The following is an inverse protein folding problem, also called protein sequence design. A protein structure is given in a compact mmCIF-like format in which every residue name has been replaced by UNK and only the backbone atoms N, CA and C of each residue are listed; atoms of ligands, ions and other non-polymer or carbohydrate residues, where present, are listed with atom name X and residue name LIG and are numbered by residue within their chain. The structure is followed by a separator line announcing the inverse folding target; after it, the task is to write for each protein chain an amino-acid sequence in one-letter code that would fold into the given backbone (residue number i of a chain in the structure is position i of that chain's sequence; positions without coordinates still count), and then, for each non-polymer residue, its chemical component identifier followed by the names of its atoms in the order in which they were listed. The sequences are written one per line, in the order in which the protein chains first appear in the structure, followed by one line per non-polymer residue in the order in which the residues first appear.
data_IF_836495958309
#
_entry.id   IF_836495958309
#
_cell.length_a   1.000
_cell.length_b   1.000
_cell.length_c   1.000
_cell.angle_alpha   90.00
_cell.angle_beta   90.00
_cell.angle_gamma   90.00
#
_symmetry.space_group_name_H-M   'P 1'
#
loop_
_entity.id
_entity.type
_entity.pdbx_description
1 polymer ?
#
# COMPACT_ATOMS: atom_id res chain seq x y z
N UNK A 1 -19.64 -38.01 -4.49
CA UNK A 1 -19.09 -36.47 -5.47
C UNK A 1 -18.79 -37.35 -6.91
N UNK A 2 -19.53 -36.74 -7.62
CA UNK A 2 -19.18 -36.56 -9.11
C UNK A 2 -18.55 -35.57 -9.60
N UNK A 3 -16.68 -36.04 -9.37
CA UNK A 3 -15.93 -35.47 -10.52
C UNK A 3 -16.84 -34.79 -11.70
N UNK A 4 -16.62 -33.34 -12.03
CA UNK A 4 -17.07 -32.46 -13.15
C UNK A 4 -15.86 -33.21 -13.93
N UNK A 5 -16.50 -33.54 -14.94
CA UNK A 5 -15.56 -34.19 -16.67
C UNK A 5 -15.08 -33.30 -17.29
N UNK A 6 -15.30 -31.60 -17.09
CA UNK A 6 -15.47 -31.09 -17.67
C UNK A 6 -14.09 -29.84 -17.26
N UNK A 7 -12.60 -30.53 -16.47
CA UNK A 7 -11.58 -30.25 -16.97
C UNK A 7 -10.50 -29.46 -17.51
N UNK A 8 -9.86 -28.08 -17.27
CA UNK A 8 -9.04 -27.72 -18.42
C UNK A 8 -7.86 -29.30 -18.85
N UNK A 9 -7.32 -29.97 -18.30
CA UNK A 9 -6.51 -31.23 -18.17
C UNK A 9 -7.55 -32.49 -19.43
N UNK A 10 -8.90 -32.41 -19.00
CA UNK A 10 -9.44 -33.32 -19.82
C UNK A 10 -10.01 -32.66 -21.44
N UNK A 11 -10.17 -31.00 -21.26
CA UNK A 11 -10.08 -30.52 -22.28
C UNK A 11 -9.32 -30.66 -23.28
N UNK A 12 -7.87 -30.71 -23.24
CA UNK A 12 -6.52 -30.88 -23.73
C UNK A 12 -6.60 -32.05 -24.31
N UNK A 13 -7.00 -33.32 -23.43
CA UNK A 13 -7.00 -34.50 -24.20
C UNK A 13 -8.11 -34.98 -25.03
N UNK A 14 -9.36 -34.07 -25.15
CA UNK A 14 -10.10 -34.17 -25.67
C UNK A 14 -9.67 -33.91 -27.11
N UNK A 15 -9.33 -32.49 -27.25
CA UNK A 15 -8.48 -32.13 -28.42
C UNK A 15 -7.99 -32.79 -29.43
N UNK A 16 -7.16 -33.42 -28.36
CA UNK A 16 -5.93 -34.44 -29.12
C UNK A 16 -6.38 -35.49 -29.59
N UNK A 17 -7.31 -36.36 -29.17
CA UNK A 17 -8.55 -37.15 -29.72
C UNK A 17 -9.20 -36.83 -30.85
N UNK A 18 -10.46 -36.08 -30.97
CA UNK A 18 -10.32 -35.09 -32.21
C UNK A 18 -9.48 -35.07 -32.93
N UNK A 19 -8.27 -34.42 -32.61
CA UNK A 19 -7.31 -34.07 -34.03
C UNK A 19 -6.66 -36.20 -34.50
N UNK A 20 -5.99 -37.08 -33.49
CA UNK A 20 -5.41 -38.16 -33.97
C UNK A 20 -6.70 -39.13 -34.19
N UNK A 21 -8.57 -39.36 -34.17
CA UNK A 21 -9.03 -39.60 -35.07
C UNK A 21 -9.85 -38.90 -36.41
N UNK A 22 -9.32 -38.00 -36.66
CA UNK A 22 -9.64 -37.37 -37.72
C UNK A 22 -8.16 -38.10 -38.66
N UNK A 23 -6.59 -38.08 -38.10
CA UNK A 23 -5.56 -39.03 -38.90
C UNK A 23 -6.32 -40.28 -38.82
N UNK A 24 -6.70 -40.91 -38.01
CA UNK A 24 -7.25 -42.33 -38.32
C UNK A 24 -8.26 -42.68 -39.05
N UNK A 25 -9.34 -41.42 -39.63
CA UNK A 25 -9.69 -41.97 -41.18
C UNK A 25 -9.38 -41.52 -42.17
N UNK A 26 -8.57 -40.88 -41.96
CA UNK A 26 -7.27 -40.32 -43.24
C UNK A 26 -6.80 -41.23 -43.35
N UNK A 27 -6.39 -41.98 -42.26
CA UNK A 27 -5.41 -43.48 -42.72
C UNK A 27 -6.29 -44.52 -43.45
N UNK A 28 -7.33 -44.29 -43.63
CA UNK A 28 -8.55 -45.24 -44.16
C UNK A 28 -9.81 -45.92 -43.63
N UNK A 29 -9.87 -45.44 -41.99
CA UNK A 29 -10.92 -45.57 -40.75
C UNK A 29 -12.35 -44.89 -41.51
N UNK A 30 -12.84 -45.32 -42.69
CA UNK A 30 -13.85 -44.33 -42.97
C UNK A 30 -15.18 -44.70 -42.01
N UNK A 31 -15.52 -44.98 -40.92
CA UNK A 31 -16.34 -45.41 -40.12
C UNK A 31 -16.78 -44.02 -39.69
N UNK A 32 -15.07 -43.54 -39.07
CA UNK A 32 -15.10 -42.39 -38.57
C UNK A 32 -15.66 -40.96 -38.75
N UNK A 33 -16.63 -40.75 -38.35
CA UNK A 33 -17.31 -39.39 -38.71
C UNK A 33 -17.23 -38.74 -37.71
N UNK A 34 -17.86 -36.95 -37.81
CA UNK A 34 -17.76 -36.04 -36.61
C UNK A 34 -18.41 -36.29 -35.47
N UNK A 35 -19.81 -37.12 -35.59
CA UNK A 35 -20.73 -37.56 -35.12
C UNK A 35 -20.42 -38.76 -33.72
N UNK A 36 -19.49 -39.99 -34.41
CA UNK A 36 -18.70 -40.93 -33.61
C UNK A 36 -18.41 -40.38 -32.82
N UNK A 37 -16.89 -39.24 -33.47
CA UNK A 37 -16.07 -38.59 -32.51
C UNK A 37 -16.60 -37.94 -31.47
N UNK A 38 -17.63 -37.38 -31.70
CA UNK A 38 -18.48 -36.52 -30.41
C UNK A 38 -18.37 -36.95 -28.98
N UNK A 39 -19.33 -38.17 -29.76
CA UNK A 39 -19.74 -39.61 -29.06
C UNK A 39 -18.66 -39.86 -28.00
N UNK A 40 -17.90 -39.57 -28.59
CA UNK A 40 -16.67 -40.99 -27.56
C UNK A 40 -15.58 -40.18 -26.58
N UNK A 41 -15.99 -38.78 -27.37
CA UNK A 41 -15.11 -37.59 -26.26
C UNK A 41 -16.34 -36.94 -25.11
N UNK A 42 -17.44 -37.54 -25.51
CA UNK A 42 -18.62 -36.65 -24.79
C UNK A 42 -18.54 -35.01 -24.87
N UNK A 43 -18.79 -34.72 -26.22
CA UNK A 43 -18.21 -32.84 -26.35
C UNK A 43 -19.68 -33.04 -27.55
N UNK A 44 -19.94 -32.00 -27.77
CA UNK A 44 -20.68 -31.40 -29.05
C UNK A 44 -19.41 -31.66 -30.00
N UNK A 45 -20.86 -31.69 -31.08
CA UNK A 45 -20.39 -31.83 -32.65
C UNK A 45 -19.16 -30.60 -33.12
N UNK A 46 -20.10 -29.47 -32.61
CA UNK A 46 -19.66 -28.20 -32.55
C UNK A 46 -17.78 -28.23 -32.21
N UNK A 47 -17.91 -28.63 -31.22
CA UNK A 47 -16.58 -28.73 -30.58
C UNK A 47 -15.16 -29.49 -31.48
N UNK A 48 -16.06 -30.56 -31.66
CA UNK A 48 -15.22 -32.01 -32.60
C UNK A 48 -15.35 -30.73 -34.24
N UNK A 49 -16.13 -30.14 -34.78
CA UNK A 49 -15.95 -29.58 -35.78
C UNK A 49 -14.93 -28.42 -35.60
N UNK A 50 -14.80 -27.10 -34.54
CA UNK A 50 -13.69 -26.38 -34.53
C UNK A 50 -12.05 -27.00 -34.04
N UNK A 51 -12.29 -28.42 -33.93
CA UNK A 51 -10.95 -28.93 -33.68
C UNK A 51 -10.31 -29.78 -34.80
N UNK A 52 -11.60 -30.43 -35.65
CA UNK A 52 -10.96 -30.84 -36.93
C UNK A 52 -10.19 -31.00 -37.70
N UNK A 53 -9.72 -29.54 -38.00
CA UNK A 53 -9.08 -28.85 -39.05
C UNK A 53 -7.26 -28.66 -38.27
N UNK A 54 -7.25 -28.66 -36.94
CA UNK A 54 -6.51 -27.86 -36.36
C UNK A 54 -5.34 -28.61 -36.22
N UNK A 55 -3.90 -28.11 -35.51
CA UNK A 55 -3.02 -29.43 -35.60
C UNK A 55 -2.49 -29.47 -34.08
N UNK A 56 -1.70 -30.17 -33.59
CA UNK A 56 -1.61 -30.50 -32.36
C UNK A 56 -0.91 -29.44 -31.32
N UNK A 57 -0.09 -28.80 -32.19
CA UNK A 57 0.40 -27.80 -31.33
C UNK A 57 -1.16 -26.19 -30.51
N UNK A 58 -1.37 -26.22 -31.62
CA UNK A 58 -3.25 -25.69 -31.48
C UNK A 58 -3.70 -26.10 -29.76
N UNK A 59 -3.52 -27.77 -30.02
CA UNK A 59 -4.48 -28.27 -28.70
C UNK A 59 -3.72 -27.32 -27.45
N UNK A 60 -2.70 -27.60 -27.48
CA UNK A 60 -1.95 -26.76 -26.13
C UNK A 60 -1.61 -24.80 -26.25
N UNK A 61 -2.23 -24.00 -27.24
CA UNK A 61 -2.55 -22.76 -27.45
C UNK A 61 -3.74 -22.26 -26.08
N UNK A 62 -3.25 -21.93 -25.40
CA UNK A 62 -4.01 -20.64 -24.59
C UNK A 62 -4.10 -19.76 -25.20
N UNK A 63 -5.32 -19.93 -26.06
CA UNK A 63 -6.20 -18.82 -26.72
C UNK A 63 -7.09 -17.99 -24.87
N UNK A 64 -5.84 -17.60 -24.29
CA UNK A 64 -6.22 -16.64 -23.33
C UNK A 64 -6.77 -15.65 -24.19
N UNK A 65 -8.38 -15.58 -23.68
CA UNK A 65 -9.14 -14.27 -24.08
C UNK A 65 -8.31 -12.76 -23.91
N UNK A 66 -7.71 -12.29 -24.80
CA UNK A 66 -7.07 -10.97 -24.85
C UNK A 66 -7.63 -10.63 -23.73
N UNK A 67 -7.25 -10.57 -22.68
CA UNK A 67 -7.52 -9.97 -21.02
C UNK A 67 -8.30 -8.22 -21.62
N UNK A 68 -9.53 -7.82 -20.45
CA UNK A 68 -9.90 -6.29 -21.19
C UNK A 68 -8.48 -5.48 -20.98
N UNK A 69 -8.21 -4.68 -21.85
CA UNK A 69 -7.53 -3.56 -22.05
C UNK A 69 -7.05 -2.97 -20.81
N UNK A 70 -5.95 -2.95 -20.43
CA UNK A 70 -5.70 -2.02 -19.51
C UNK A 70 -6.05 -0.62 -19.39
N UNK A 71 -7.00 -0.30 -18.02
CA UNK A 71 -6.90 0.96 -18.19
C UNK A 71 -6.53 1.81 -17.53
N UNK A 72 -5.35 1.86 -18.10
CA UNK A 72 -4.20 3.11 -18.20
C UNK A 72 -3.38 3.01 -19.45
N UNK A 73 -3.71 4.35 -20.01
CA UNK A 73 -3.23 4.62 -20.85
C UNK A 73 -1.68 4.99 -20.98
N UNK A 74 -0.51 4.71 -21.53
CA UNK A 74 0.63 5.20 -21.50
C UNK A 74 1.11 6.37 -21.36
N UNK A 75 0.35 7.50 -21.15
CA UNK A 75 0.18 8.80 -20.90
C UNK A 75 0.25 9.01 -19.46
N UNK A 76 -0.79 8.26 -19.12
CA UNK A 76 -1.67 8.29 -17.47
C UNK A 76 0.03 7.15 -16.52
N UNK A 77 0.21 6.17 -16.97
CA UNK A 77 1.35 5.81 -16.69
C UNK A 77 3.08 6.51 -16.13
N UNK A 78 2.77 7.33 -17.46
CA UNK A 78 4.10 8.03 -17.45
C UNK A 78 3.92 9.12 -15.96
N UNK A 79 2.56 9.16 -16.06
CA UNK A 79 2.73 10.43 -14.90
C UNK A 79 2.30 9.84 -13.49
N UNK A 80 2.14 8.20 -13.42
CA UNK A 80 2.12 7.52 -11.94
C UNK A 80 3.87 7.71 -12.03
N UNK A 81 4.20 7.60 -12.69
CA UNK A 81 5.62 7.00 -12.95
C UNK A 81 6.69 8.03 -12.42
N UNK A 82 6.12 9.29 -12.93
CA UNK A 82 7.04 10.51 -12.30
C UNK A 82 6.45 11.05 -10.79
N UNK A 83 5.75 10.47 -10.87
CA UNK A 83 5.28 11.40 -9.57
C UNK A 83 5.36 9.68 -8.13
N UNK A 84 6.00 8.88 -8.37
CA UNK A 84 6.96 7.64 -7.50
C UNK A 84 8.20 8.48 -7.19
N UNK A 85 8.50 8.38 -5.82
CA UNK A 85 9.58 9.01 -5.15
C UNK A 85 9.33 10.64 -4.59
N UNK A 86 8.45 11.12 -4.68
CA UNK A 86 8.03 12.36 -4.22
C UNK A 86 6.90 12.01 -3.28
N UNK A 87 7.13 12.81 -2.18
CA UNK A 87 6.28 13.94 -1.27
C UNK A 87 4.60 13.91 -2.11
N UNK A 88 4.26 13.73 -1.28
CA UNK A 88 2.22 14.82 -1.19
C UNK A 88 1.77 14.16 -2.52
N UNK A 89 2.28 12.71 -3.46
CA UNK A 89 1.58 12.25 -4.67
C UNK A 89 1.10 10.64 -4.02
N UNK A 90 -0.11 11.08 -3.04
CA UNK A 90 -0.77 10.39 -3.23
C UNK A 90 -1.89 9.48 -4.28
N UNK A 91 -2.49 8.31 -4.19
CA UNK A 91 -3.09 7.34 -5.38
C UNK A 91 -4.20 8.75 -5.71
N UNK A 92 -4.79 9.32 -4.83
CA UNK A 92 -5.70 9.65 -4.74
C UNK A 92 -5.63 11.49 -5.73
N UNK A 93 -4.14 11.67 -5.44
CA UNK A 93 -3.68 13.01 -6.09
C UNK A 93 -3.64 12.43 -7.34
N UNK A 94 -2.66 11.72 -7.65
CA UNK A 94 -2.18 11.33 -8.76
C UNK A 94 -3.67 11.11 -9.65
N UNK A 95 -4.62 10.34 -9.16
CA UNK A 95 -5.96 10.19 -10.32
C UNK A 95 -6.59 11.67 -10.24
N UNK A 96 -6.74 12.25 -9.34
CA UNK A 96 -7.21 14.43 -10.00
C UNK A 96 -6.06 14.86 -10.58
N UNK A 97 -4.59 14.31 -10.71
CA UNK A 97 -3.50 15.02 -11.80
C UNK A 97 -3.85 14.24 -13.15
N UNK A 98 -3.98 13.31 -13.45
CA UNK A 98 -4.41 12.40 -14.60
C UNK A 98 -5.86 12.85 -15.07
N UNK A 99 -6.54 13.14 -14.08
CA UNK A 99 -8.03 13.24 -14.93
C UNK A 99 -7.53 14.85 -15.48
N UNK A 100 -7.03 15.97 -14.57
CA UNK A 100 -6.74 17.02 -14.93
C UNK A 100 -5.71 17.62 -16.38
N UNK A 101 -4.78 16.43 -16.76
CA UNK A 101 -4.14 16.42 -17.43
C UNK A 101 -4.59 15.58 -18.78
N UNK A 102 -4.79 14.62 -18.26
CA UNK A 102 -4.85 13.42 -19.48
C UNK A 102 -6.98 13.31 -19.99
N UNK A 103 -7.62 13.95 -19.63
CA UNK A 103 -8.78 14.01 -19.16
C UNK A 103 -9.85 13.14 -19.05
N UNK A 104 -8.84 12.05 -18.51
CA UNK A 104 -8.84 10.68 -18.48
C UNK A 104 -9.56 10.12 -16.63
N UNK A 105 -10.65 9.48 -16.57
CA UNK A 105 -11.08 9.07 -15.57
C UNK A 105 -10.38 7.78 -14.37
N UNK A 106 -9.96 7.74 -13.91
CA UNK A 106 -8.97 7.01 -13.08
C UNK A 106 -9.01 6.85 -11.97
N UNK A 107 -9.58 5.69 -10.92
CA UNK A 107 -9.80 5.58 -9.79
C UNK A 107 -8.93 5.61 -9.11
N UNK A 108 -8.90 5.60 -7.75
CA UNK A 108 -7.18 5.46 -6.94
C UNK A 108 -7.22 4.35 -6.83
N UNK A 109 -8.21 3.08 -6.47
CA UNK A 109 -7.85 1.45 -6.79
C UNK A 109 -6.89 1.26 -7.85
N UNK A 110 -7.24 1.95 -9.28
CA UNK A 110 -6.47 1.58 -10.29
C UNK A 110 -4.92 2.17 -10.24
N UNK A 111 -5.01 3.04 -9.77
CA UNK A 111 -3.32 3.63 -9.47
C UNK A 111 -2.61 3.07 -8.15
N UNK A 112 -3.43 2.29 -7.36
CA UNK A 112 -2.75 1.45 -6.34
C UNK A 112 -2.28 0.43 -6.82
N UNK A 113 -3.28 -0.57 -7.52
CA UNK A 113 -3.01 -1.99 -7.77
C UNK A 113 -2.14 -1.78 -9.15
N UNK A 114 -1.83 -0.75 -10.28
CA UNK A 114 -0.89 -0.45 -10.66
C UNK A 114 0.69 -0.77 -10.05
N UNK A 115 1.01 0.57 -9.14
CA UNK A 115 1.92 0.96 -8.28
C UNK A 115 2.34 -0.42 -7.66
N UNK A 116 1.67 -1.57 -6.97
CA UNK A 116 1.65 -2.95 -6.62
C UNK A 116 2.82 -3.87 -7.74
N UNK A 117 1.50 -3.67 -8.71
CA UNK A 117 2.18 -4.44 -9.63
C UNK A 117 3.63 -4.17 -10.16
N UNK A 118 3.76 -2.76 -10.00
CA UNK A 118 5.28 -2.40 -10.58
C UNK A 118 6.52 -2.43 -9.49
N UNK A 119 5.49 -3.07 -8.53
CA UNK A 119 6.76 -3.28 -7.43
C UNK A 119 6.58 -2.11 -6.46
N UNK A 120 6.36 -0.89 -6.31
CA UNK A 120 6.42 -0.14 -5.98
C UNK A 120 5.76 -0.57 -4.48
N UNK A 121 6.48 0.51 -3.34
CA UNK A 121 5.64 0.47 -2.01
C UNK A 121 5.57 1.62 -1.49
N UNK A 122 4.95 1.55 -0.28
CA UNK A 122 4.41 2.82 0.24
C UNK A 122 5.97 2.67 1.24
N UNK A 123 5.69 4.21 1.22
CA UNK A 123 6.90 4.64 2.69
C UNK A 123 6.45 6.12 3.06
N UNK A 124 6.61 5.80 4.58
CA UNK A 124 6.29 6.88 5.37
C UNK A 124 6.89 7.86 5.59
N UNK A 125 6.77 8.68 5.05
CA UNK A 125 7.56 10.33 5.53
C UNK A 125 8.30 10.68 6.96
N UNK A 126 9.31 10.69 6.97
CA UNK A 126 9.36 11.08 8.76
C UNK A 126 10.24 12.59 8.92
N UNK A 127 9.45 12.48 10.26
CA UNK A 127 9.99 14.46 10.65
C UNK A 127 11.36 13.67 10.42
N UNK A 128 12.41 15.14 10.17
CA UNK A 128 14.09 14.82 10.21
C UNK A 128 14.02 14.87 11.75
N UNK A 129 14.97 13.60 11.98
CA UNK A 129 15.22 13.43 13.57
C UNK A 129 16.53 14.38 13.97
N UNK A 130 15.65 15.39 14.50
CA UNK A 130 16.55 16.40 15.61
C UNK A 130 17.78 15.87 16.56
N UNK A 131 18.89 14.52 15.29
CA UNK A 131 20.23 14.25 16.48
C UNK A 131 21.40 14.74 16.01
N UNK A 132 21.64 15.47 16.79
CA UNK A 132 23.05 16.29 16.78
C UNK A 132 23.78 14.87 17.48
N UNK A 133 24.81 14.88 17.27
CA UNK A 133 25.89 13.90 18.22
C UNK A 133 25.53 14.44 20.06
N UNK A 134 25.28 15.36 20.25
CA UNK A 134 24.75 16.09 21.06
C UNK A 134 23.67 15.30 22.04
N UNK A 135 22.97 15.26 20.86
CA UNK A 135 21.09 14.90 21.31
C UNK A 135 21.91 13.16 21.50
N UNK A 136 22.49 12.38 20.98
CA UNK A 136 22.59 11.01 21.46
C UNK A 136 23.31 10.75 22.54
N UNK A 137 24.40 11.79 22.70
CA UNK A 137 25.37 11.72 24.62
C UNK A 137 24.43 11.79 25.40
N UNK A 138 23.24 12.88 25.23
CA UNK A 138 22.31 13.15 26.53
C UNK A 138 21.56 12.13 26.56
N UNK A 139 21.11 11.43 25.39
CA UNK A 139 20.13 10.61 25.76
C UNK A 139 21.02 9.39 26.28
N UNK A 140 21.48 9.01 25.89
CA UNK A 140 22.40 7.66 26.39
C UNK A 140 22.93 7.75 28.19
N UNK A 141 23.58 9.29 28.00
CA UNK A 141 23.59 9.77 29.78
C UNK A 141 22.71 9.60 30.48
N UNK A 142 21.18 10.23 29.71
CA UNK A 142 20.31 10.24 30.87
C UNK A 142 19.67 8.90 30.81
N UNK A 143 19.59 7.33 30.04
CA UNK A 143 19.95 6.49 30.23
C UNK A 143 20.51 5.47 30.99
N UNK A 144 21.76 5.88 31.30
CA UNK A 144 22.65 5.23 32.15
C UNK A 144 22.79 5.97 33.27
N UNK A 145 21.90 7.30 33.50
CA UNK A 145 21.44 7.95 34.70
C UNK A 145 20.38 7.13 35.88
N UNK A 146 19.64 6.84 34.93
CA UNK A 146 18.22 6.07 35.27
C UNK A 146 18.11 4.82 35.69
N UNK A 147 19.27 4.32 35.01
CA UNK A 147 19.45 2.77 34.74
C UNK A 147 19.38 2.17 36.64
N UNK A 148 20.04 2.90 37.37
CA UNK A 148 19.90 2.00 39.17
C UNK A 148 19.09 2.87 39.61
N UNK A 149 17.80 3.54 38.86
CA UNK A 149 16.69 3.73 39.90
C UNK A 149 15.52 2.88 40.16
N UNK A 150 15.30 2.67 41.72
CA UNK A 150 14.72 1.79 41.85
C UNK A 150 13.08 2.10 41.96
N UNK A 151 12.24 1.12 42.06
CA UNK A 151 10.80 1.78 42.11
C UNK A 151 10.22 2.68 43.00
N UNK A 152 10.86 2.75 43.68
CA UNK A 152 10.66 4.48 45.17
C UNK A 152 10.94 5.60 44.45
N UNK A 153 11.72 5.26 43.68
CA UNK A 153 12.55 6.40 43.22
C UNK A 153 11.77 7.01 42.20
N UNK A 154 11.12 6.24 41.11
CA UNK A 154 10.05 6.27 40.18
C UNK A 154 8.83 7.24 41.22
N UNK A 155 8.36 6.62 41.98
CA UNK A 155 6.87 7.11 42.52
C UNK A 155 7.35 8.93 42.91
N UNK A 156 8.69 9.14 42.98
CA UNK A 156 8.68 10.35 43.29
C UNK A 156 9.53 11.51 41.85
N UNK A 157 8.91 10.94 40.80
CA UNK A 157 9.04 11.32 39.92
C UNK A 157 7.11 12.19 39.22
N UNK A 158 7.87 13.03 38.94
CA UNK A 158 6.70 14.13 38.12
C UNK A 158 6.48 14.16 37.22
N UNK A 159 6.05 13.13 36.01
CA UNK A 159 6.50 13.31 34.66
C UNK A 159 5.60 14.65 34.07
N UNK A 160 6.04 16.06 33.44
CA UNK A 160 4.63 16.65 32.64
C UNK A 160 4.93 17.09 31.56
N UNK A 161 4.49 16.96 30.62
CA UNK A 161 4.71 17.17 29.58
C UNK A 161 3.39 18.13 28.62
N UNK A 162 3.14 18.80 27.36
CA UNK A 162 3.09 19.86 26.96
C UNK A 162 2.03 19.28 25.75
N UNK A 163 0.98 19.00 26.01
CA UNK A 163 0.13 18.36 24.71
C UNK A 163 -0.77 19.78 24.06
N UNK A 164 0.03 19.69 22.19
CA UNK A 164 -0.70 20.82 21.65
C UNK A 164 -2.01 20.08 20.72
N UNK A 165 -3.03 21.10 21.35
CA UNK A 165 -4.90 21.17 20.76
C UNK A 165 -4.56 21.70 19.10
N UNK A 166 -4.11 21.35 18.25
CA UNK A 166 -4.15 21.88 16.96
C UNK A 166 -5.72 22.65 16.62
N UNK A 167 -5.93 23.78 16.23
CA UNK A 167 -7.19 24.14 16.06
C UNK A 167 -7.05 23.98 15.19
N UNK A 168 -6.11 24.07 13.79
CA UNK A 168 -6.37 23.37 12.39
C UNK A 168 -5.67 22.37 12.45
N UNK A 169 -6.96 21.62 11.84
CA UNK A 169 -6.64 20.04 11.20
C UNK A 169 -5.61 20.00 10.12
N UNK A 170 -4.44 18.77 11.39
CA UNK A 170 -3.50 18.67 10.21
C UNK A 170 -3.61 17.78 9.06
N UNK A 171 -2.82 18.26 7.96
CA UNK A 171 -3.14 17.22 6.67
C UNK A 171 -3.01 15.65 7.37
N UNK A 172 -3.80 14.73 6.29
CA UNK A 172 -3.86 13.08 6.40
C UNK A 172 -2.90 12.86 6.40
N UNK A 173 -1.96 12.44 7.63
CA UNK A 173 -1.21 11.48 7.55
C UNK A 173 -1.00 10.36 6.77
N UNK A 174 -1.84 9.76 6.11
CA UNK A 174 -1.95 8.59 4.59
C UNK A 174 -1.16 9.35 3.48
N UNK A 175 -1.31 10.44 3.23
CA UNK A 175 -0.98 11.87 1.99
C UNK A 175 0.59 11.76 2.38
N UNK A 176 0.96 11.54 3.02
CA UNK A 176 2.59 12.13 3.68
C UNK A 176 3.02 9.95 3.25
N UNK A 177 2.60 9.37 2.34
CA UNK A 177 3.29 8.55 1.36
C UNK A 177 4.13 8.40 0.32
N UNK A 178 5.39 8.05 0.44
CA UNK A 178 5.86 7.99 -1.28
C UNK A 178 6.07 6.44 -1.93
N UNK A 179 5.82 6.62 -2.82
CA UNK A 179 5.80 5.66 -3.95
C UNK A 179 7.26 5.52 -4.31
N UNK A 180 8.14 4.11 -3.90
CA UNK A 180 8.99 3.46 -4.40
C UNK A 180 9.05 2.07 -4.34
N UNK A 181 10.14 1.42 -5.14
CA UNK A 181 10.52 0.36 -4.90
C UNK A 181 11.62 0.07 -3.18
N UNK A 182 12.50 0.93 -2.96
CA UNK A 182 12.85 0.55 -2.28
C UNK A 182 13.21 1.78 -1.16
N UNK A 183 13.89 1.73 0.07
CA UNK A 183 13.83 3.21 0.70
C UNK A 183 15.18 4.27 -0.31
N UNK A 184 16.43 3.46 -0.48
CA UNK A 184 17.33 3.62 -1.24
C UNK A 184 17.07 4.48 -2.71
N UNK A 185 15.84 4.38 -2.93
CA UNK A 185 15.50 5.21 -4.24
C UNK A 185 14.68 6.14 -4.08
N UNK A 186 14.69 6.82 -2.74
CA UNK A 186 14.13 7.89 -1.90
C UNK A 186 14.98 9.24 -1.92
N UNK A 187 14.86 9.95 -2.56
CA UNK A 187 15.97 11.28 -2.73
C UNK A 187 15.40 11.76 -0.64
N UNK A 188 17.00 12.06 -0.21
CA UNK A 188 16.67 12.44 1.63
C UNK A 188 15.78 13.73 1.75
N UNK A 189 15.93 14.62 0.71
CA UNK A 189 14.82 15.74 1.08
C UNK A 189 13.56 15.55 1.05
N UNK A 190 13.28 14.03 -0.05
CA UNK A 190 11.68 13.24 0.12
C UNK A 190 11.49 12.59 0.86
N UNK A 191 12.21 12.21 1.41
CA UNK A 191 12.40 11.11 2.87
C UNK A 191 11.74 11.95 3.89
N UNK A 192 12.39 13.36 3.99
CA UNK A 192 12.30 13.83 5.50
C UNK A 192 11.40 15.03 5.39
N UNK A 193 10.73 15.56 6.24
CA UNK A 193 9.86 16.59 6.61
C UNK A 193 10.64 17.63 7.32
N UNK A 194 10.42 18.73 7.12
CA UNK A 194 10.59 20.16 8.00
C UNK A 194 9.53 20.44 8.90
N UNK A 195 10.15 20.64 10.17
CA UNK A 195 8.92 20.57 10.98
C UNK A 195 8.72 22.49 10.94
N UNK A 196 7.27 22.45 10.94
CA UNK A 196 6.79 23.86 11.22
C UNK A 196 6.95 24.38 12.54
N UNK A 197 7.96 25.36 12.47
CA UNK A 197 8.21 25.92 14.27
C UNK A 197 7.28 26.30 15.02
N UNK A 198 6.30 26.88 14.59
CA UNK A 198 5.42 27.51 15.40
C UNK A 198 3.89 28.03 14.55
N UNK A 199 3.23 26.14 15.01
CA UNK A 199 1.82 25.88 14.19
C UNK A 199 1.34 27.02 15.40
N UNK A 200 -0.48 27.27 15.02
CA UNK A 200 -1.24 27.93 16.06
C UNK A 200 -1.89 26.48 16.70
N UNK A 201 -1.91 26.87 17.87
CA UNK A 201 -2.10 25.78 18.84
C UNK A 201 -2.83 26.17 20.30
N UNK A 202 -3.79 25.10 20.82
CA UNK A 202 -4.23 25.75 22.38
C UNK A 202 -2.96 24.61 22.94
N UNK A 203 -2.36 25.23 24.02
CA UNK A 203 -1.19 24.45 24.89
C UNK A 203 -2.20 23.61 26.23
N UNK A 204 -2.00 22.47 26.42
CA UNK A 204 -2.83 21.92 27.22
C UNK A 204 -1.36 21.61 27.92
N UNK A 205 -1.04 22.10 29.52
CA UNK A 205 0.10 21.20 30.41
C UNK A 205 -0.72 20.40 31.26
N UNK A 206 -0.13 19.28 31.18
CA UNK A 206 -0.39 17.59 31.80
C UNK A 206 0.87 17.64 33.05
N UNK A 207 0.51 17.71 34.06
CA UNK A 207 1.55 16.88 35.28
C UNK A 207 0.56 15.52 35.67
N UNK A 208 1.08 14.24 35.47
CA UNK A 208 0.84 12.91 36.40
C UNK A 208 1.60 13.02 37.31
N UNK A 209 1.20 12.51 38.69
CA UNK A 209 2.09 11.70 39.84
C UNK A 209 1.37 10.74 40.04
N UNK A 210 2.15 9.36 40.72
CA UNK A 210 1.41 8.45 41.34
C UNK A 210 -0.13 8.60 42.25
N UNK A 211 -0.57 9.82 42.33
CA UNK A 211 -1.88 10.39 43.43
C UNK A 211 -2.29 11.50 42.63
N UNK A 212 -1.77 12.34 41.55
CA UNK A 212 -2.94 13.06 41.48
C UNK A 212 -2.83 13.47 40.10
N UNK A 213 -3.59 13.84 39.08
CA UNK A 213 -3.34 14.45 37.79
C UNK A 213 -3.67 15.80 38.00
N UNK A 214 -3.07 16.81 37.15
CA UNK A 214 -2.87 18.15 37.29
C UNK A 214 -2.60 18.80 35.73
N UNK A 215 -3.71 19.56 35.52
CA UNK A 215 -3.80 20.02 34.31
C UNK A 215 -3.72 21.71 34.06
N UNK A 216 -3.14 22.34 33.42
CA UNK A 216 -3.42 23.97 33.22
C UNK A 216 -3.76 24.23 31.28
N UNK A 217 -4.65 25.15 30.95
CA UNK A 217 -4.72 25.24 29.63
C UNK A 217 -3.93 27.08 29.32
N UNK A 218 -3.85 26.96 28.37
CA UNK A 218 -3.27 28.52 28.37
C UNK A 218 -3.87 28.66 26.75
N UNK A 219 -4.84 29.97 26.78
CA UNK A 219 -5.57 30.31 25.20
C UNK A 219 -4.33 30.98 24.16
N UNK A 220 -3.77 31.30 24.39
CA UNK A 220 -2.68 31.66 23.69
C UNK A 220 -0.82 31.50 23.47
N UNK A 221 -0.47 30.36 23.69
CA UNK A 221 0.68 29.73 23.29
C UNK A 221 2.01 30.53 24.00
N UNK A 222 2.03 31.17 24.96
CA UNK A 222 3.04 31.83 26.07
C UNK A 222 3.42 30.55 26.58
N UNK A 223 4.85 30.81 26.50
CA UNK A 223 5.91 29.87 27.36
C UNK A 223 5.55 29.55 28.84
N UNK A 224 5.67 27.87 28.75
CA UNK A 224 5.76 27.53 30.32
C UNK A 224 7.27 27.78 30.54
N UNK A 225 7.47 28.75 31.79
CA UNK A 225 8.92 28.69 32.34
C UNK A 225 9.22 27.99 33.36
N UNK A 226 9.98 27.91 33.75
CA UNK A 226 9.66 27.36 35.39
C UNK A 226 9.50 27.89 36.40
N UNK A 227 9.11 29.19 36.08
CA UNK A 227 8.92 30.14 37.22
C UNK A 227 7.25 30.04 37.02
N UNK A 228 6.54 29.77 36.03
CA UNK A 228 5.19 30.01 36.04
C UNK A 228 4.47 28.48 36.82
N UNK A 229 5.75 27.55 36.24
CA UNK A 229 5.47 26.29 37.17
C UNK A 229 4.92 26.59 38.73
N UNK A 230 6.45 27.04 39.65
CA UNK A 230 6.52 26.99 40.51
C UNK A 230 5.27 27.96 41.38
N UNK A 231 4.86 29.35 40.49
CA UNK A 231 4.03 30.25 41.15
C UNK A 231 2.28 29.97 40.89
N UNK A 232 2.48 29.46 39.89
CA UNK A 232 0.90 29.09 39.30
C UNK A 232 0.50 27.72 39.43
N UNK A 233 1.44 26.66 39.22
CA UNK A 233 0.84 25.74 39.40
C UNK A 233 1.25 24.68 41.14
N UNK A 234 2.09 24.71 41.52
CA UNK A 234 2.62 24.38 42.70
C UNK A 234 1.81 25.16 43.83
N UNK A 235 1.57 26.28 43.77
CA UNK A 235 0.86 27.23 44.65
C UNK A 235 -0.65 27.17 44.77
N UNK A 236 -1.33 26.44 44.27
CA UNK A 236 -2.48 26.66 43.58
C UNK A 236 -3.14 25.46 44.00
N UNK A 237 -2.17 24.14 44.64
CA UNK A 237 -2.71 22.72 44.91
C UNK A 237 -2.81 22.97 46.29
#
# INVERSE_FOLDING_TARGET
MTETYDTDEQRIIDRIKCIAFREARDAGATFINRQWVAEKVHRSVRFVTDWWEKSYDQCFADYSNAGPKLKLSQASQDIIRKASGRQGKSCSVVAKEIAQKQKEYITRQTIYNYRHREGLKPFHVIPKPLKSETHISDRLWLCDWLKDWTEEDFLHLAPADEFFVWVVRRSNYQNDRIWARSIDDIEEDERYREMVKNQACIGIFVIFTAKRLHWVIKEKGESWTGQYFRDVILTNT
#
